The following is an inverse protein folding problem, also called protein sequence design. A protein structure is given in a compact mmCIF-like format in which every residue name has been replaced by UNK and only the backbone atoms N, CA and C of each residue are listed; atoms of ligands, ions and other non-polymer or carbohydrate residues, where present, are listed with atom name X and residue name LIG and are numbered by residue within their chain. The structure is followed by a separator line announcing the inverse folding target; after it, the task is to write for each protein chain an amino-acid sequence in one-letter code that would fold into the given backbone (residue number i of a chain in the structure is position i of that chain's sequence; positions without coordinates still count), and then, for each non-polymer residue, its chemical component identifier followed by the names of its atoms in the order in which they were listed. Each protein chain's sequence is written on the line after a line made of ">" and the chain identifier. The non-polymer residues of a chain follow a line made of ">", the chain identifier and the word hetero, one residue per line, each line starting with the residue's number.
data_IF_360690302820
#
_entry.id   IF_360690302820
#
_cell.length_a   1.000
_cell.length_b   1.000
_cell.length_c   1.000
_cell.angle_alpha   90.00
_cell.angle_beta   90.00
_cell.angle_gamma   90.00
#
_symmetry.space_group_name_H-M   'P 1'
#
loop_
_entity.id
_entity.type
_entity.pdbx_description
1 polymer ?
#
# COMPACT_ATOMS: atom_id res chain seq x y z
N UNK A 1 1.61 -19.70 4.52
CA UNK A 1 0.95 -18.35 5.13
C UNK A 1 -0.02 -17.62 4.75
N UNK A 2 -0.75 -17.35 4.65
CA UNK A 2 -1.49 -16.13 3.89
C UNK A 2 -0.97 -14.79 4.27
N UNK A 3 0.07 -14.40 3.26
CA UNK A 3 0.26 -12.91 3.50
C UNK A 3 0.19 -11.69 2.77
N UNK A 4 -0.22 -10.61 2.92
CA UNK A 4 -0.85 -9.69 2.84
C UNK A 4 0.42 -8.58 2.57
N UNK A 5 0.10 -8.07 0.88
CA UNK A 5 0.73 -7.37 0.50
C UNK A 5 0.54 -6.16 0.20
N UNK A 6 1.03 -5.43 0.96
CA UNK A 6 0.33 -3.28 1.00
C UNK A 6 1.51 -2.80 0.27
N UNK A 7 2.01 -2.47 -0.86
CA UNK A 7 2.57 -1.96 -1.38
C UNK A 7 2.45 -0.44 -1.38
N UNK A 8 3.18 0.71 -1.63
CA UNK A 8 3.30 2.32 -0.84
C UNK A 8 4.24 2.62 -1.19
N UNK A 9 4.40 3.95 -1.74
CA UNK A 9 5.27 5.47 -1.31
C UNK A 9 5.37 5.12 -0.32
N UNK A 10 4.30 5.74 1.33
CA UNK A 10 4.38 5.34 2.33
C UNK A 10 5.64 7.12 2.64
N UNK A 11 4.98 8.29 2.22
CA UNK A 11 5.49 9.38 2.43
C UNK A 11 5.12 10.42 2.91
N UNK A 12 4.32 10.77 4.31
CA UNK A 12 4.67 9.54 4.65
C UNK A 12 3.89 8.59 4.97
N UNK A 13 4.04 7.26 6.25
CA UNK A 13 2.85 6.20 5.95
C UNK A 13 1.51 7.02 6.79
N UNK A 14 0.42 6.48 6.74
CA UNK A 14 -0.29 7.05 7.51
C UNK A 14 -1.41 6.08 8.30
N UNK A 15 -2.08 6.39 9.45
CA UNK A 15 -3.31 5.98 10.16
C UNK A 15 -4.27 4.82 9.03
N UNK A 16 -4.33 5.50 7.86
CA UNK A 16 -5.21 4.86 6.72
C UNK A 16 -4.92 3.79 6.31
N UNK A 17 -3.78 4.00 6.24
CA UNK A 17 -2.94 2.61 5.54
C UNK A 17 -2.70 1.42 6.34
N UNK A 18 -2.67 1.91 7.58
CA UNK A 18 -2.33 1.03 9.04
C UNK A 18 -4.19 0.41 9.42
N UNK A 19 -4.92 0.96 9.42
CA UNK A 19 -6.20 0.10 9.65
C UNK A 19 -6.52 -0.44 8.30
N UNK A 20 -6.72 -0.22 6.85
CA UNK A 20 -6.34 -0.94 5.86
C UNK A 20 -5.93 -2.48 6.21
N UNK A 21 -4.35 -2.15 6.13
CA UNK A 21 -3.64 -3.44 6.54
C UNK A 21 -4.72 -4.45 7.95
N UNK A 22 -4.90 -3.93 8.98
CA UNK A 22 -5.55 -3.98 9.78
C UNK A 22 -6.84 -5.16 9.58
N UNK A 23 -7.78 -4.13 8.68
CA UNK A 23 -8.38 -4.50 8.12
C UNK A 23 -8.28 -5.76 7.49
N UNK A 24 -7.27 -5.54 5.70
CA UNK A 24 -7.42 -6.95 5.49
C UNK A 24 -6.96 -8.23 6.03
N UNK A 25 -6.22 -8.07 7.37
CA UNK A 25 -5.44 -9.19 8.35
C UNK A 25 -6.85 -9.66 8.82
N UNK A 26 -7.44 -9.16 9.85
CA UNK A 26 -8.72 -9.53 10.35
C UNK A 26 -10.14 -10.35 9.60
N UNK A 27 -10.07 -9.36 8.07
CA UNK A 27 -11.92 -10.21 7.43
C UNK A 27 -11.03 -11.29 6.59
N UNK A 28 -9.42 -11.50 6.06
CA UNK A 28 -9.35 -12.39 5.54
C UNK A 28 -7.99 -13.57 5.85
N UNK A 29 -8.30 -13.56 7.44
CA UNK A 29 -7.40 -14.01 8.58
C UNK A 29 -6.08 -14.49 7.58
N UNK A 30 -5.56 -13.75 7.77
CA UNK A 30 -4.15 -13.64 6.97
C UNK A 30 -2.99 -13.87 8.56
N UNK A 31 -2.18 -14.55 8.26
CA UNK A 31 -0.73 -14.68 8.97
C UNK A 31 -0.59 -13.60 9.35
N UNK A 32 -0.17 -12.84 8.41
CA UNK A 32 1.03 -11.19 8.04
C UNK A 32 1.10 -10.60 6.88
N UNK A 33 0.99 -9.10 7.30
CA UNK A 33 0.76 -7.93 6.38
C UNK A 33 2.42 -7.45 5.99
N UNK A 34 3.04 -7.87 4.82
CA UNK A 34 4.22 -7.22 4.43
C UNK A 34 3.76 -5.48 3.71
N UNK A 35 4.33 -4.65 4.09
CA UNK A 35 4.62 -3.33 4.25
C UNK A 35 5.67 -3.48 3.62
N UNK A 36 5.22 -3.07 2.32
CA UNK A 36 6.26 -2.42 0.91
C UNK A 36 6.66 -1.54 0.40
N UNK A 37 7.96 -0.27 1.06
CA UNK A 37 7.66 0.63 0.27
C UNK A 37 8.42 0.74 -1.19
N UNK A 38 7.66 1.21 -1.97
CA UNK A 38 8.52 1.13 -3.43
C UNK A 38 9.72 1.89 -3.51
N UNK A 39 10.60 1.61 -4.66
CA UNK A 39 11.59 2.33 -4.73
C UNK A 39 11.49 3.27 -5.49
N UNK A 40 11.12 2.64 -6.93
CA UNK A 40 11.27 3.97 -8.26
C UNK A 40 9.43 3.37 -8.77
N UNK A 41 8.47 3.77 -8.24
CA UNK A 41 7.47 3.06 -8.81
C UNK A 41 7.22 3.80 -10.56
N UNK A 42 6.81 2.90 -10.93
CA UNK A 42 6.17 3.46 -12.21
C UNK A 42 5.33 3.98 -12.89
N UNK A 43 4.14 4.66 -11.79
CA UNK A 43 3.41 5.76 -12.12
C UNK A 43 3.55 6.95 -11.37
N UNK A 44 4.44 7.06 -10.85
CA UNK A 44 4.96 8.03 -10.06
C UNK A 44 6.29 8.95 -10.87
N UNK A 45 6.01 10.43 -11.07
CA UNK A 45 7.31 10.83 -11.69
C UNK A 45 8.02 11.48 -9.54
N UNK A 46 9.37 11.21 -10.10
CA UNK A 46 9.84 10.99 -8.93
C UNK A 46 9.76 12.71 -8.17
N UNK A 47 9.48 13.72 -8.80
CA UNK A 47 9.61 15.11 -8.32
C UNK A 47 8.54 14.66 -7.08
N UNK A 48 7.12 14.19 -7.49
CA UNK A 48 6.09 13.82 -6.12
C UNK A 48 6.81 13.00 -5.10
N UNK A 49 8.08 12.64 -4.75
CA UNK A 49 8.22 12.20 -3.05
C UNK A 49 9.26 13.03 -2.84
N UNK A 50 8.78 13.15 -1.58
CA UNK A 50 9.38 14.57 -1.09
C UNK A 50 10.46 13.81 -0.19
N UNK A 51 10.76 12.92 0.90
CA UNK A 51 11.47 11.73 0.97
C UNK A 51 11.76 10.91 0.54
N UNK A 52 13.22 10.68 0.59
CA UNK A 52 14.34 9.38 0.47
C UNK A 52 13.86 8.23 0.53
N UNK A 53 13.85 7.16 0.39
CA UNK A 53 14.19 5.48 0.57
C UNK A 53 13.99 5.29 2.12
N UNK A 54 15.43 5.97 2.41
CA UNK A 54 15.69 5.65 4.14
C UNK A 54 14.88 6.13 4.68
N UNK A 55 14.33 7.38 4.32
CA UNK A 55 13.37 7.69 5.53
C UNK A 55 12.19 7.42 5.59
N UNK A 56 11.68 7.12 4.14
CA UNK A 56 10.08 6.56 3.63
C UNK A 56 10.67 5.04 4.70
N UNK A 57 11.24 4.06 4.59
CA UNK A 57 11.96 2.81 5.04
C UNK A 57 11.73 3.12 7.11
N UNK A 58 12.69 3.81 7.24
CA UNK A 58 12.60 4.60 9.06
C UNK A 58 10.95 4.36 9.09
N UNK A 59 10.25 5.30 8.67
CA UNK A 59 9.18 6.01 8.71
C UNK A 59 8.01 4.56 8.94
N UNK A 60 8.43 3.44 8.01
CA UNK A 60 7.16 2.76 7.71
C UNK A 60 7.66 1.68 8.99
N UNK A 61 9.03 1.45 8.85
CA UNK A 61 9.33 0.58 10.02
C UNK A 61 8.76 1.02 11.95
N UNK A 62 9.16 2.38 11.66
CA UNK A 62 8.61 3.26 13.47
C UNK A 62 6.60 2.87 13.18
N UNK A 63 5.94 2.91 12.32
CA UNK A 63 4.74 2.72 12.24
C UNK A 63 3.76 1.22 12.34
N UNK A 64 5.10 0.63 11.92
CA UNK A 64 4.37 -0.79 12.46
C UNK A 64 4.93 -1.53 13.31
N UNK A 65 5.76 -1.08 14.12
CA UNK A 65 6.83 -1.82 15.49
C UNK A 65 5.84 -1.74 16.16
N UNK A 66 4.09 -1.44 16.51
CA UNK A 66 3.32 -1.93 17.51
C UNK A 66 2.99 -3.23 17.09
N UNK A 67 2.46 -3.72 16.22
CA UNK A 67 1.96 -5.29 15.66
C UNK A 67 3.03 -5.84 15.49
N UNK A 68 2.65 -7.26 16.20
CA UNK A 68 3.67 -8.32 15.50
C UNK A 68 3.48 -9.33 14.17
N UNK A 69 2.18 -8.82 13.61
CA UNK A 69 1.82 -9.35 12.29
C UNK A 69 2.53 -8.45 11.30
N UNK A 70 3.03 -7.53 11.65
CA UNK A 70 3.21 -6.18 10.43
C UNK A 70 4.42 -6.79 10.37
N UNK A 71 4.90 -6.42 9.14
CA UNK A 71 6.42 -6.62 8.31
C UNK A 71 6.46 -5.57 7.73
N UNK A 72 8.08 -5.10 7.45
CA UNK A 72 8.71 -4.49 6.18
C UNK A 72 9.58 -5.70 5.64
N UNK A 73 9.19 -4.65 4.29
CA UNK A 73 9.59 -6.54 2.91
C UNK A 73 10.54 -4.74 2.18
N UNK A 74 11.79 -4.90 2.04
CA UNK A 74 12.69 -4.04 1.23
C UNK A 74 12.23 -4.29 -0.07
N UNK A 75 11.98 -5.56 -0.21
CA UNK A 75 12.39 -5.81 -1.64
C UNK A 75 12.16 -5.09 -2.74
N UNK A 76 11.25 -3.65 -3.20
CA UNK A 76 11.48 -3.05 -4.23
C UNK A 76 12.30 -1.85 -3.60
N UNK A 77 12.21 -1.43 -2.28
CA UNK A 77 13.13 -0.16 -1.94
C UNK A 77 14.38 -0.59 -2.27
N UNK A 78 15.55 -1.81 -2.37
CA UNK A 78 16.39 -1.81 -2.75
C UNK A 78 16.88 -2.42 -4.00
N UNK A 79 15.83 -1.69 -5.05
CA UNK A 79 16.34 -2.07 -6.28
C UNK A 79 16.12 -0.57 -6.99
N UNK A 80 17.77 -0.35 -7.60
CA UNK A 80 17.58 0.41 -8.53
C UNK A 80 16.87 1.13 -9.64
N UNK A 81 16.27 -0.25 -10.03
CA UNK A 81 14.92 -0.05 -11.32
C UNK A 81 13.72 -0.22 -10.99
N UNK A 82 12.99 0.67 -11.91
CA UNK A 82 11.80 0.08 -12.06
C UNK A 82 10.81 -0.64 -11.43
N UNK A 83 10.14 -0.87 -10.54
CA UNK A 83 9.51 -1.91 -9.90
C UNK A 83 8.22 -2.41 -10.47
N UNK A 84 7.80 -3.60 -11.01
CA UNK A 84 6.63 -3.52 -11.50
C UNK A 84 5.65 -5.16 -10.58
N UNK A 85 4.62 -4.90 -10.66
CA UNK A 85 4.08 -5.74 -9.28
C UNK A 85 4.02 -7.20 -9.85
N UNK A 86 3.83 -7.13 -11.49
CA UNK A 86 3.87 -8.57 -11.46
C UNK A 86 5.12 -9.50 -11.21
N UNK A 87 6.54 -8.60 -11.21
CA UNK A 87 7.91 -9.41 -11.15
C UNK A 87 7.86 -9.37 -9.58
N UNK A 88 7.80 -8.59 -8.90
CA UNK A 88 7.58 -8.53 -7.26
C UNK A 88 6.49 -9.92 -6.96
N UNK A 89 5.24 -10.23 -7.21
CA UNK A 89 5.06 -10.78 -6.69
C UNK A 89 5.13 -12.32 -7.83
N UNK A 90 5.78 -12.63 -8.50
CA UNK A 90 6.58 -13.80 -9.01
C UNK A 90 7.29 -14.30 -8.33
N UNK A 91 8.10 -13.36 -7.85
CA UNK A 91 8.81 -13.41 -7.27
C UNK A 91 9.01 -13.97 -5.59
N UNK A 92 8.31 -13.71 -5.02
CA UNK A 92 7.71 -13.92 -4.01
C UNK A 92 7.12 -15.39 -4.00
N UNK A 93 5.78 -15.36 -4.97
CA UNK A 93 5.89 -17.04 -5.33
C UNK A 93 6.98 -17.99 -5.23
N UNK A 94 7.62 -17.48 -6.16
CA UNK A 94 8.88 -18.42 -6.47
C UNK A 94 9.87 -18.47 -4.82
N UNK A 95 10.12 -17.62 -3.99
CA UNK A 95 10.77 -17.69 -3.07
C UNK A 95 9.89 -18.45 -2.18
N UNK A 96 8.38 -18.49 -2.15
CA UNK A 96 7.98 -18.63 -1.10
C UNK A 96 6.88 -20.14 -1.40
N UNK A 97 7.04 -21.14 -2.37
CA UNK A 97 5.84 -21.65 -2.98
C UNK A 97 4.61 -22.34 -2.32
N UNK A 98 4.90 -22.45 -1.01
CA UNK A 98 4.18 -22.63 -0.28
C UNK A 98 3.14 -21.99 0.61
N UNK A 99 3.16 -20.88 0.41
CA UNK A 99 2.76 -19.64 0.81
C UNK A 99 1.47 -18.89 -0.25
N UNK A 100 0.52 -18.14 -0.07
CA UNK A 100 -1.12 -17.39 -0.49
C UNK A 100 -0.32 -16.31 -0.22
N UNK A 101 -0.22 -15.32 -1.19
CA UNK A 101 -0.27 -13.71 -1.57
C UNK A 101 -1.45 -12.91 -1.64
N UNK A 102 -1.40 -12.33 -1.03
CA UNK A 102 -2.86 -11.38 -1.20
C UNK A 102 -2.07 -9.98 -1.78
N UNK A 103 -2.33 -9.44 -2.49
CA UNK A 103 -1.73 -7.94 -3.06
C UNK A 103 -2.96 -7.16 -2.89
N UNK A 104 -3.00 -5.87 -1.80
CA UNK A 104 -4.17 -5.03 -1.40
C UNK A 104 -3.99 -3.46 -2.08
N UNK A 105 -4.95 -3.28 -3.14
CA UNK A 105 -4.88 -2.21 -3.58
C UNK A 105 -6.21 -1.23 -3.24
N UNK A 106 -6.34 -0.12 -3.83
CA UNK A 106 -7.55 0.54 -3.76
C UNK A 106 -8.23 0.75 -4.93
N UNK A 107 -9.41 0.93 -4.88
CA UNK A 107 -10.36 0.76 -5.86
C UNK A 107 -10.02 1.60 -7.54
N UNK A 108 -9.17 2.84 -7.03
CA UNK A 108 -8.71 3.46 -8.03
C UNK A 108 -7.51 2.60 -8.81
N UNK A 109 -6.74 1.87 -8.11
CA UNK A 109 -5.54 1.06 -9.03
C UNK A 109 -6.14 0.10 -9.81
N UNK A 110 -7.74 -0.52 -9.12
CA UNK A 110 -8.25 -1.90 -9.55
C UNK A 110 -9.11 -1.73 -10.85
N UNK A 111 -9.59 -0.17 -11.31
CA UNK A 111 -9.72 0.23 -12.71
C UNK A 111 -8.93 0.54 -13.05
N UNK A 112 -7.47 1.08 -12.76
CA UNK A 112 -6.68 0.95 -14.07
C UNK A 112 -5.87 -0.15 -14.24
N UNK A 113 -6.13 -1.31 -13.29
CA UNK A 113 -5.34 -2.28 -13.29
C UNK A 113 -4.33 -2.96 -14.85
N UNK A 114 -5.38 -2.95 -16.09
CA UNK A 114 -4.95 -3.03 -16.96
C UNK A 114 -4.16 -2.64 -17.90
N UNK A 115 -3.89 -1.56 -17.49
CA UNK A 115 -3.11 -0.50 -17.67
C UNK A 115 -1.31 -0.52 -17.37
N UNK A 116 -1.55 -1.75 -15.97
CA UNK A 116 -0.28 -1.82 -15.69
C UNK A 116 0.42 -3.02 -16.85
N UNK A 117 1.35 -3.10 -16.49
CA UNK A 117 2.83 -4.02 -17.03
C UNK A 117 2.18 -5.24 -16.97
N UNK A 118 1.62 -6.30 -17.75
CA UNK A 118 1.30 -7.38 -17.86
C UNK A 118 0.59 -7.81 -16.60
N UNK A 119 -0.86 -7.29 -16.50
CA UNK A 119 -1.93 -7.82 -15.62
C UNK A 119 -2.52 -9.38 -15.51
N UNK A 120 -1.42 -9.86 -16.56
CA UNK A 120 -2.30 -10.64 -16.43
C UNK A 120 -1.24 -12.17 -15.65
N UNK A 121 -0.08 -11.84 -15.71
CA UNK A 121 0.57 -12.42 -15.20
C UNK A 121 0.41 -11.95 -13.39
N UNK A 122 0.67 -10.89 -13.37
CA UNK A 122 -0.06 -10.31 -11.39
C UNK A 122 -1.12 -11.35 -11.31
N UNK A 123 -2.57 -11.11 -11.71
CA UNK A 123 -3.61 -12.06 -11.14
C UNK A 123 -2.82 -13.34 -11.16
N UNK A 124 -2.16 -13.99 -12.16
CA UNK A 124 -1.82 -15.73 -11.64
C UNK A 124 -0.49 -15.76 -10.75
N UNK A 125 -0.65 -14.59 -9.92
CA UNK A 125 1.15 -14.67 -9.09
C UNK A 125 0.47 -14.61 -8.02
N UNK A 126 -1.11 -13.60 -7.47
CA UNK A 126 -1.82 -13.37 -6.31
C UNK A 126 -3.42 -13.03 -6.26
N UNK A 127 -3.83 -13.29 -4.73
CA UNK A 127 -5.08 -13.03 -4.71
C UNK A 127 -4.96 -11.24 -4.59
N UNK A 128 -5.66 -10.53 -5.63
CA UNK A 128 -6.00 -9.40 -5.59
C UNK A 128 -6.92 -8.74 -4.07
N UNK A 129 -6.72 -8.05 -3.34
CA UNK A 129 -7.52 -7.56 -2.35
C UNK A 129 -7.80 -5.73 -2.42
N UNK A 130 -9.13 -5.53 -3.35
CA UNK A 130 -9.33 -4.39 -3.78
C UNK A 130 -10.03 -3.53 -2.92
N UNK A 131 -9.68 -2.66 -1.83
CA UNK A 131 -10.26 -1.92 -1.03
C UNK A 131 -11.02 -0.71 -1.67
N UNK A 132 -12.43 -0.66 -1.76
CA UNK A 132 -13.29 0.28 -1.26
C UNK A 132 -13.95 1.08 -0.11
N UNK A 133 -14.58 2.46 -0.34
CA UNK A 133 -15.64 2.52 0.62
C UNK A 133 -17.22 2.26 0.63
N UNK A 134 -17.84 2.21 1.90
CA UNK A 134 -18.48 1.51 2.19
C UNK A 134 -20.06 2.02 1.09
N UNK A 135 -19.72 2.59 0.13
CA UNK A 135 -20.44 3.83 -0.26
C UNK A 135 -21.01 2.59 -1.97
N UNK A 136 -22.78 2.32 -2.09
CA UNK A 136 -23.41 1.61 -2.46
C UNK A 136 -23.30 1.84 -4.31
N UNK A 137 -22.75 3.10 -4.56
CA UNK A 137 -22.65 2.87 -5.64
C UNK A 137 -21.20 2.68 -6.25
N UNK A 138 -20.52 2.73 -5.30
CA UNK A 138 -19.42 2.44 -5.46
C UNK A 138 -18.72 0.84 -5.60
N UNK A 139 -19.63 0.77 -4.77
CA UNK A 139 -19.39 -1.28 -4.60
C UNK A 139 -19.99 -1.53 -5.85
N UNK A 140 -21.02 -1.32 -6.63
CA UNK A 140 -21.81 -1.55 -7.77
C UNK A 140 -20.82 -1.69 -8.90
N UNK A 141 -20.39 -0.39 -8.38
CA UNK A 141 -18.96 -0.10 -10.11
C UNK A 141 -17.69 -1.30 -9.76
N UNK A 142 -17.57 -1.32 -8.97
CA UNK A 142 -16.53 -1.73 -8.29
C UNK A 142 -16.56 -3.85 -8.31
N UNK A 143 -18.04 -4.28 -8.11
CA UNK A 143 -18.57 -5.55 -8.51
C UNK A 143 -18.50 -5.79 -9.92
N UNK A 144 -18.36 -4.50 -11.16
CA UNK A 144 -18.79 -4.79 -12.46
C UNK A 144 -17.06 -4.95 -12.71
N UNK A 145 -16.51 -4.42 -12.57
CA UNK A 145 -15.17 -4.44 -12.54
C UNK A 145 -14.52 -5.60 -12.53
N UNK A 146 -14.44 -6.19 -11.12
CA UNK A 146 -14.27 -7.46 -10.70
C UNK A 146 -14.47 -8.28 -11.43
N UNK A 147 -15.96 -8.53 -11.42
CA UNK A 147 -16.31 -9.76 -12.68
C UNK A 147 -15.67 -9.61 -14.02
N UNK A 148 -15.68 -8.70 -14.79
CA UNK A 148 -15.04 -8.08 -15.90
C UNK A 148 -13.70 -9.33 -15.98
N UNK A 149 -12.95 -8.42 -14.96
CA UNK A 149 -11.29 -8.96 -14.67
C UNK A 149 -11.53 -10.59 -14.31
N UNK A 150 -11.87 -10.92 -13.87
CA UNK A 150 -12.37 -12.49 -13.32
C UNK A 150 -12.45 -13.10 -15.03
N UNK A 151 -13.94 -12.58 -16.06
CA UNK A 151 -14.09 -13.41 -16.99
C UNK A 151 -12.88 -13.30 -18.12
N UNK A 152 -12.10 -12.14 -18.18
CA UNK A 152 -11.32 -11.71 -18.78
C UNK A 152 -9.83 -12.79 -18.99
N UNK A 153 -9.52 -12.65 -17.41
CA UNK A 153 -7.88 -13.09 -17.13
C UNK A 153 -8.20 -14.22 -15.82
N UNK A 154 -9.31 -14.49 -15.54
CA UNK A 154 -9.12 -15.30 -14.31
C UNK A 154 -8.83 -15.22 -13.46
N UNK A 155 -9.45 -13.74 -13.08
CA UNK A 155 -8.54 -13.44 -12.04
C UNK A 155 -9.30 -13.37 -10.45
N UNK A 156 -8.18 -14.04 -9.28
CA UNK A 156 -9.12 -14.01 -8.64
C UNK A 156 -8.89 -12.63 -7.47
N UNK A 157 -10.24 -12.01 -7.27
CA UNK A 157 -10.58 -10.35 -6.39
C UNK A 157 -10.99 -10.51 -5.36
N UNK A 158 -11.05 -10.07 -4.57
CA UNK A 158 -11.62 -9.43 -3.02
C UNK A 158 -11.80 -8.65 -2.67
N UNK A 159 -13.30 -7.89 -2.61
CA UNK A 159 -13.58 -7.05 -1.91
C UNK A 159 -12.89 -6.91 -0.36
N UNK A 160 -12.44 -5.37 -0.34
CA UNK A 160 -11.71 -5.22 1.20
C UNK A 160 -12.51 -3.84 1.74
N UNK A 161 -13.20 -4.10 2.75
CA UNK A 161 -14.02 -3.29 3.39
C UNK A 161 -13.25 -1.71 3.41
N UNK A 162 -13.17 -0.71 3.48
CA UNK A 162 -12.23 0.38 3.66
C UNK A 162 -12.67 1.34 4.57
N UNK A 163 -12.06 1.67 5.90
CA UNK A 163 -12.44 2.47 6.78
C UNK A 163 -13.12 4.26 6.06
N UNK A 164 -13.53 4.45 6.58
CA UNK A 164 -13.81 6.21 6.27
C UNK A 164 -12.33 7.21 6.48
N UNK A 165 -11.28 6.93 6.18
CA UNK A 165 -10.21 7.93 6.06
C UNK A 165 -10.17 9.02 4.93
N UNK A 166 -10.20 9.70 5.54
CA UNK A 166 -10.16 10.59 4.05
C UNK A 166 -8.84 11.40 3.76
N UNK A 167 -7.63 10.80 4.03
CA UNK A 167 -6.46 11.66 4.40
C UNK A 167 -5.23 10.80 3.17
N UNK A 168 -4.53 11.23 2.20
CA UNK A 168 -3.70 11.09 1.67
C UNK A 168 -2.11 11.72 2.25
N UNK A 169 -1.10 10.87 1.82
CA UNK A 169 0.42 10.94 1.89
C UNK A 169 0.39 13.08 1.72
N UNK A 170 0.05 13.17 0.68
CA UNK A 170 0.77 14.67 -0.28
C UNK A 170 -0.22 15.18 0.46
N UNK A 171 -1.45 15.53 1.07
CA UNK A 171 -2.69 16.30 2.26
C UNK A 171 -1.68 16.44 3.59
N UNK A 172 -1.23 15.00 4.00
CA UNK A 172 -0.79 14.91 5.17
C UNK A 172 0.99 15.93 5.04
N UNK A 173 1.53 15.81 4.09
CA UNK A 173 2.71 16.98 3.87
C UNK A 173 2.74 18.44 3.83
N UNK A 174 1.36 18.95 3.20
CA UNK A 174 0.84 19.95 3.16
C UNK A 174 0.47 20.79 4.38
N UNK A 175 -0.16 19.79 5.40
CA UNK A 175 -0.72 20.48 6.68
C UNK A 175 0.87 20.74 7.76
N UNK A 176 1.59 19.55 7.56
CA UNK A 176 3.24 19.90 7.97
C UNK A 176 3.80 21.10 7.75
N UNK A 177 3.85 21.26 6.18
CA UNK A 177 4.67 22.46 5.60
C UNK A 177 3.86 23.95 6.15
N UNK A 178 2.51 23.69 6.52
CA UNK A 178 1.96 24.97 6.94
C UNK A 178 1.85 25.06 8.42
N UNK A 179 2.62 23.89 9.23
CA UNK A 179 2.50 24.01 10.88
C UNK A 179 1.02 23.38 11.19
N UNK A 180 -0.08 22.62 10.81
CA UNK A 180 -1.26 22.06 11.30
C UNK A 180 -1.05 20.87 11.80
N UNK A 181 -1.82 20.73 12.85
CA UNK A 181 -1.36 19.32 13.72
C UNK A 181 -1.74 18.27 12.31
N UNK A 182 -1.15 16.80 12.83
CA UNK A 182 -1.41 15.78 12.10
C UNK A 182 -1.67 14.57 12.97
N UNK A 183 -1.77 15.06 14.06
CA UNK A 183 -1.88 13.51 14.79
C UNK A 183 -2.65 12.56 14.93
N UNK A 184 -3.65 13.01 14.21
CA UNK A 184 -5.25 12.38 14.06
C UNK A 184 -4.51 11.32 12.70
N UNK A 185 -3.79 11.52 11.95
CA UNK A 185 -3.32 10.97 10.49
C UNK A 185 -2.00 9.92 10.61
N UNK A 186 -1.18 10.62 11.22
CA UNK A 186 0.17 9.80 11.03
C UNK A 186 0.03 8.66 13.01
N UNK A 187 1.02 7.87 13.33
CA UNK A 187 1.27 7.74 14.75
C UNK A 187 2.28 8.95 15.16
N UNK A 188 2.05 9.12 16.42
CA UNK A 188 2.86 10.28 17.27
C UNK A 188 4.76 9.59 17.02
N UNK A 189 5.02 8.52 17.11
CA UNK A 189 6.54 8.40 16.56
C UNK A 189 6.50 8.55 15.31
N UNK A 190 5.68 8.65 14.26
CA UNK A 190 5.95 9.05 12.98
C UNK A 190 6.51 10.54 13.01
N UNK A 191 5.44 11.14 13.15
CA UNK A 191 5.69 12.81 13.95
C UNK A 191 6.85 13.09 14.20
N UNK A 192 6.89 12.20 15.27
CA UNK A 192 8.35 12.46 16.16
C UNK A 192 9.35 12.65 15.02
N UNK A 193 9.36 11.54 14.41
CA UNK A 193 10.53 11.24 13.53
C UNK A 193 10.75 12.43 12.22
N UNK A 194 9.25 12.86 11.79
CA UNK A 194 9.30 13.71 10.84
C UNK A 194 9.65 15.21 11.48
N UNK A 195 9.51 15.49 12.51
CA UNK A 195 10.39 16.74 13.33
C UNK A 195 11.42 16.90 13.23
N UNK A 196 11.55 15.76 13.96
CA UNK A 196 13.30 15.42 13.97
C UNK A 196 14.23 15.50 13.21
N UNK A 197 14.21 14.96 11.92
CA UNK A 197 14.36 15.10 11.00
C UNK A 197 14.33 16.56 9.58
N UNK A 198 13.56 17.01 10.52
CA UNK A 198 13.24 18.06 9.70
C UNK A 198 12.30 17.93 8.24
N UNK A 199 11.75 16.94 8.21
CA UNK A 199 11.09 16.26 6.92
C UNK A 199 9.94 17.78 6.36
N UNK A 200 9.85 17.75 5.08
CA UNK A 200 8.19 18.35 4.69
C UNK A 200 8.80 19.69 5.07
N UNK A 201 9.70 20.19 5.86
CA UNK A 201 9.46 21.76 6.15
C UNK A 201 9.08 22.10 7.77
N UNK A 202 8.99 20.81 8.76
CA UNK A 202 8.99 20.36 9.85
C UNK A 202 9.94 21.04 10.79
N UNK A 203 10.58 21.44 10.49
CA UNK A 203 11.96 22.10 10.96
C UNK A 203 11.99 23.84 11.15
N UNK A 204 11.02 24.35 10.37
CA UNK A 204 11.09 25.72 10.44
C UNK A 204 9.72 26.41 11.74
#
# INVERSE_FOLDING_TARGET
>A
MKIGIMGGTFDPIHNGRLHLAQTALTQFDLDQIWFMPNGMPPHKKQSSIESDIHERIAMTQIAIKANKQFYLQEYEAKREKVSYSYKTMEHFRKMYPDDEFYFIIGADSLFSIETWKHPERLFKACIILAACRDEAATKESLNGQIQMLKGKYGAYIKFLAMPLEHVSSHEIRKLIESGEPVSEYIPAEVEAYIRKEGLYGSGN
#
